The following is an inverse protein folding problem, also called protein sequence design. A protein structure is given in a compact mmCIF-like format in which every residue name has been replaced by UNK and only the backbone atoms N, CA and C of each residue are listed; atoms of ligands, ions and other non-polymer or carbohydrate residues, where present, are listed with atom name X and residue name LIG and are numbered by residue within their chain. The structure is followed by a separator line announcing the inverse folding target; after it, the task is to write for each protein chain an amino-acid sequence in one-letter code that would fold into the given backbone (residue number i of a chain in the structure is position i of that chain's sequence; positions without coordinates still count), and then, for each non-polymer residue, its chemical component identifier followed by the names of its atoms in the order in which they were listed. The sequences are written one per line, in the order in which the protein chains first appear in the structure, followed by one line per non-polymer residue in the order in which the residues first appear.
data_IF_486030035964
#
_entry.id   IF_486030035964
#
_cell.length_a   1.000
_cell.length_b   1.000
_cell.length_c   1.000
_cell.angle_alpha   90.00
_cell.angle_beta   90.00
_cell.angle_gamma   90.00
#
_symmetry.space_group_name_H-M   'P 1'
#
loop_
_entity.id
_entity.type
_entity.pdbx_description
1 polymer ?
#
# COMPACT_ATOMS: atom_id res chain seq x y z
N UNK A 1 88.48 -7.53 49.77
CA UNK A 1 88.43 -8.43 49.39
C UNK A 1 86.40 -8.63 48.46
N UNK A 2 86.85 -7.67 48.02
CA UNK A 2 85.23 -7.58 47.09
C UNK A 2 85.07 -8.22 46.11
N UNK A 3 83.66 -8.48 46.77
CA UNK A 3 83.07 -9.88 45.26
C UNK A 3 82.09 -8.89 44.80
N UNK A 4 82.01 -8.37 43.05
CA UNK A 4 81.30 -7.48 42.50
C UNK A 4 80.09 -8.39 41.91
N UNK A 5 78.88 -8.18 42.50
CA UNK A 5 78.03 -8.92 41.91
C UNK A 5 77.48 -8.02 40.50
N UNK A 6 77.51 -8.58 38.91
CA UNK A 6 77.31 -7.59 37.91
C UNK A 6 74.93 -8.15 38.03
N UNK A 7 74.88 -7.06 38.13
CA UNK A 7 72.78 -7.71 37.94
C UNK A 7 73.22 -7.72 36.02
N UNK A 8 72.83 -8.84 35.16
CA UNK A 8 72.12 -8.36 34.42
C UNK A 8 70.61 -8.21 33.90
N UNK A 9 70.37 -6.84 33.36
CA UNK A 9 68.89 -6.36 33.12
C UNK A 9 68.72 -7.21 32.20
N UNK A 10 67.48 -8.12 32.25
CA UNK A 10 66.93 -8.27 30.97
C UNK A 10 65.92 -7.34 30.41
N UNK A 11 65.90 -6.53 29.53
CA UNK A 11 64.61 -6.14 28.88
C UNK A 11 64.18 -6.92 28.11
N UNK A 12 62.72 -6.95 28.29
CA UNK A 12 61.49 -7.54 27.95
C UNK A 12 60.82 -6.77 26.65
N UNK A 13 61.30 -7.13 25.99
CA UNK A 13 60.71 -6.93 24.68
C UNK A 13 58.87 -6.99 24.46
N UNK A 14 58.13 -6.22 24.87
CA UNK A 14 56.97 -6.51 24.74
C UNK A 14 56.38 -6.48 23.20
N UNK A 15 56.25 -7.33 22.85
CA UNK A 15 55.52 -6.93 20.66
C UNK A 15 54.16 -6.64 21.11
N UNK A 16 53.45 -5.38 20.72
CA UNK A 16 51.87 -5.29 21.04
C UNK A 16 51.86 -6.02 19.36
N UNK A 17 51.08 -6.89 18.92
CA UNK A 17 50.46 -7.60 17.54
C UNK A 17 49.10 -6.08 17.61
N UNK A 18 48.95 -5.61 17.05
CA UNK A 18 47.59 -4.80 16.73
C UNK A 18 46.82 -6.00 15.58
N UNK A 19 46.04 -6.09 16.13
CA UNK A 19 45.03 -6.83 15.72
C UNK A 19 43.96 -5.74 14.49
N UNK A 20 44.36 -5.58 13.42
CA UNK A 20 43.43 -4.89 12.57
C UNK A 20 42.38 -5.89 12.11
N UNK A 21 40.84 -5.62 13.17
CA UNK A 21 39.69 -6.02 12.54
C UNK A 21 39.10 -5.29 11.20
N UNK A 22 38.74 -6.02 10.30
CA UNK A 22 38.10 -5.06 9.04
C UNK A 22 37.31 -4.81 9.65
N UNK A 23 36.48 -3.74 10.12
CA UNK A 23 35.21 -2.97 10.09
C UNK A 23 34.27 -3.58 8.51
N UNK A 24 33.72 -4.80 8.50
CA UNK A 24 32.94 -5.05 7.39
C UNK A 24 31.94 -3.90 7.40
N UNK A 25 31.75 -2.82 6.92
CA UNK A 25 30.41 -2.05 6.43
C UNK A 25 29.48 -3.01 5.80
N UNK A 26 28.65 -3.48 6.31
CA UNK A 26 27.20 -4.20 5.48
C UNK A 26 26.75 -2.77 5.29
N UNK A 27 27.16 -2.77 3.72
CA UNK A 27 26.17 -2.03 2.88
C UNK A 27 24.70 -2.75 2.63
N UNK A 28 23.53 -2.38 4.16
CA UNK A 28 22.51 -2.25 3.83
C UNK A 28 21.72 -2.10 2.01
N UNK A 29 21.71 -2.79 1.22
CA UNK A 29 20.88 -2.65 0.42
C UNK A 29 19.70 -2.30 0.75
N UNK A 30 19.77 -0.93 0.31
CA UNK A 30 18.25 -0.56 0.42
C UNK A 30 17.55 -1.05 -0.71
N UNK A 31 16.51 -2.33 0.01
CA UNK A 31 15.77 -3.36 -0.65
C UNK A 31 14.70 -2.11 -1.09
N UNK A 32 14.75 -1.26 -2.74
CA UNK A 32 13.52 -0.33 -2.74
C UNK A 32 12.74 -1.82 -2.70
N UNK A 33 11.67 -0.79 -1.56
CA UNK A 33 10.61 -1.93 -1.49
C UNK A 33 9.57 -1.62 -2.96
N UNK A 34 9.63 -2.93 -3.63
CA UNK A 34 8.66 -2.85 -4.67
C UNK A 34 7.68 -3.45 -4.41
N UNK A 35 6.56 -1.82 -4.60
CA UNK A 35 5.13 -2.13 -4.74
C UNK A 35 4.57 -3.11 -5.23
N UNK A 36 3.57 -3.84 -4.88
CA UNK A 36 2.60 -4.62 -5.67
C UNK A 36 2.26 -3.81 -6.82
N UNK A 37 2.04 -4.63 -7.84
CA UNK A 37 0.85 -4.14 -9.15
C UNK A 37 -0.02 -4.31 -9.12
N UNK A 38 -1.27 -3.71 -9.16
CA UNK A 38 -2.32 -4.04 -8.86
C UNK A 38 -3.35 -3.74 -10.29
N UNK A 39 -2.81 -3.83 -11.76
CA UNK A 39 -3.35 -4.21 -12.75
C UNK A 39 -3.85 -5.67 -13.01
N UNK A 40 -5.06 -5.17 -13.97
CA UNK A 40 -5.99 -6.46 -14.25
C UNK A 40 -7.39 -6.09 -13.83
N UNK A 41 -8.09 -7.82 -14.26
CA UNK A 41 -9.62 -7.15 -13.88
C UNK A 41 -9.93 -8.17 -12.55
N UNK A 42 -10.36 -7.35 -11.83
CA UNK A 42 -10.95 -8.21 -10.62
C UNK A 42 -12.50 -7.76 -10.52
N UNK A 43 -12.92 -9.13 -10.22
CA UNK A 43 -14.54 -9.89 -9.77
C UNK A 43 -14.83 -9.76 -8.18
N UNK A 44 -15.57 -8.69 -7.87
CA UNK A 44 -16.03 -8.94 -6.38
C UNK A 44 -16.74 -10.86 -5.95
N UNK A 45 -16.19 -11.23 -4.77
CA UNK A 45 -16.79 -12.31 -4.05
C UNK A 45 -17.66 -11.86 -2.99
N UNK A 46 -18.85 -11.74 -3.66
CA UNK A 46 -20.10 -11.22 -2.72
C UNK A 46 -19.75 -11.58 -1.05
N UNK A 47 -19.60 -12.89 -1.13
CA UNK A 47 -20.05 -13.99 0.33
C UNK A 47 -18.62 -13.35 1.00
N UNK A 48 -17.25 -12.92 0.60
CA UNK A 48 -16.54 -12.18 0.99
C UNK A 48 -16.51 -11.00 1.66
N UNK A 49 -17.33 -10.07 0.97
CA UNK A 49 -17.43 -9.02 0.87
C UNK A 49 -18.17 -8.75 2.17
N UNK A 50 -18.04 -7.62 3.00
CA UNK A 50 -18.65 -7.15 3.86
C UNK A 50 -19.10 -5.35 3.94
N UNK A 51 -20.18 -5.66 4.10
CA UNK A 51 -20.60 -4.08 3.66
C UNK A 51 -21.65 -3.27 4.77
N UNK A 52 -21.89 -3.42 6.00
CA UNK A 52 -22.22 -2.60 7.11
C UNK A 52 -23.36 -2.02 7.19
N UNK A 53 -24.25 -2.86 6.49
CA UNK A 53 -25.42 -2.15 6.60
C UNK A 53 -25.77 -0.91 4.98
N UNK A 54 -24.43 -1.04 4.72
CA UNK A 54 -24.92 -0.35 3.07
C UNK A 54 -25.62 -1.26 1.95
N UNK A 55 -26.25 -1.22 1.02
CA UNK A 55 -26.67 -1.44 0.69
C UNK A 55 -25.83 -2.59 -0.58
N UNK A 56 -25.99 -3.77 -0.78
CA UNK A 56 -24.92 -4.60 -1.09
C UNK A 56 -25.12 -4.95 -2.69
N UNK A 57 -24.14 -4.84 -3.64
CA UNK A 57 -23.75 -4.80 -5.12
C UNK A 57 -24.33 -6.12 -5.49
N UNK A 58 -25.06 -6.25 -6.56
CA UNK A 58 -25.14 -7.47 -7.17
C UNK A 58 -24.11 -7.94 -7.90
N UNK A 59 -23.25 -7.00 -8.35
CA UNK A 59 -21.81 -7.14 -9.01
C UNK A 59 -21.24 -5.94 -8.88
N UNK A 60 -19.67 -5.93 -8.60
CA UNK A 60 -18.56 -5.01 -8.71
C UNK A 60 -17.62 -5.85 -9.86
N UNK A 61 -17.31 -5.10 -10.38
CA UNK A 61 -15.83 -5.35 -12.21
C UNK A 61 -15.40 -3.77 -11.69
N UNK A 62 -13.70 -4.30 -11.40
CA UNK A 62 -12.70 -2.71 -11.29
C UNK A 62 -11.53 -3.36 -12.55
N UNK A 63 -11.34 -2.87 -13.13
CA UNK A 63 -10.12 -2.80 -14.36
C UNK A 63 -9.11 -1.91 -13.75
N UNK A 64 -8.02 -2.10 -13.69
CA UNK A 64 -7.14 -1.16 -12.91
C UNK A 64 -5.87 -1.13 -13.94
N UNK A 65 -5.35 -0.16 -13.95
CA UNK A 65 -4.16 0.15 -14.85
C UNK A 65 -3.68 0.52 -14.00
N UNK A 66 -2.08 -0.13 -13.96
CA UNK A 66 -1.41 0.49 -12.77
C UNK A 66 0.06 0.46 -13.70
N UNK A 67 0.53 1.58 -13.89
CA UNK A 67 2.20 2.24 -13.87
C UNK A 67 2.55 3.06 -13.18
N UNK A 68 3.42 2.78 -11.92
CA UNK A 68 3.90 3.87 -10.96
C UNK A 68 4.42 4.59 -11.29
N UNK A 69 4.40 5.89 -11.28
CA UNK A 69 3.20 6.65 -10.06
C UNK A 69 1.68 6.86 -10.46
N UNK A 70 1.33 6.43 -11.93
CA UNK A 70 -0.40 6.52 -12.26
C UNK A 70 -0.92 5.25 -11.65
N UNK A 71 -1.91 5.19 -11.53
CA UNK A 71 -3.06 4.30 -11.41
C UNK A 71 -4.47 4.54 -11.56
N UNK A 72 -4.81 3.68 -12.98
CA UNK A 72 -6.26 4.40 -13.85
C UNK A 72 -7.65 2.98 -12.70
N UNK A 73 -8.39 3.28 -12.93
CA UNK A 73 -9.81 2.67 -12.00
C UNK A 73 -11.05 2.36 -12.76
N UNK A 74 -10.84 1.93 -13.61
CA UNK A 74 -12.59 2.05 -14.08
C UNK A 74 -13.17 0.66 -13.22
N UNK A 75 -14.68 1.05 -12.81
CA UNK A 75 -15.37 0.66 -11.71
C UNK A 75 -16.97 0.25 -12.05
N UNK A 76 -17.30 -0.95 -12.58
CA UNK A 76 -18.72 -1.23 -12.95
C UNK A 76 -19.31 -1.69 -11.66
N UNK A 77 -20.06 -1.22 -11.29
CA UNK A 77 -21.16 -1.91 -10.06
C UNK A 77 -22.58 -1.53 -10.30
N UNK A 78 -22.82 -2.86 -10.66
CA UNK A 78 -24.31 -3.05 -10.66
C UNK A 78 -25.23 -3.47 -9.00
N UNK A 79 -26.56 -3.03 -9.20
CA UNK A 79 -27.36 -3.06 -8.04
C UNK A 79 -28.62 -2.94 -8.33
N UNK A 80 -29.56 -4.21 -8.30
CA UNK A 80 -30.79 -4.43 -9.10
C UNK A 80 -30.61 -4.40 -10.84
N UNK A 81 -31.09 -3.24 -11.33
CA UNK A 81 -31.69 -2.72 -12.62
C UNK A 81 -30.74 -1.40 -12.70
N UNK A 82 -29.68 -1.23 -11.68
CA UNK A 82 -29.01 -0.40 -12.03
C UNK A 82 -27.64 -0.55 -12.41
N UNK A 83 -27.03 -0.21 -13.02
CA UNK A 83 -25.70 -0.18 -13.51
C UNK A 83 -24.76 1.39 -13.45
N UNK A 84 -23.66 1.21 -12.36
CA UNK A 84 -22.70 2.32 -12.76
C UNK A 84 -21.45 2.38 -12.73
N UNK A 85 -20.89 3.11 -13.92
CA UNK A 85 -19.59 3.29 -14.12
C UNK A 85 -19.10 4.25 -13.27
N UNK A 86 -17.83 3.95 -13.09
CA UNK A 86 -16.68 5.15 -12.57
C UNK A 86 -15.67 5.32 -13.18
N UNK A 87 -14.81 6.56 -13.53
CA UNK A 87 -13.22 6.17 -14.05
C UNK A 87 -12.64 7.07 -13.17
N UNK A 88 -11.53 6.60 -12.45
CA UNK A 88 -10.76 7.82 -11.60
C UNK A 88 -9.31 7.67 -12.00
N UNK A 89 -8.29 7.92 -11.45
CA UNK A 89 -7.25 8.35 -11.48
C UNK A 89 -6.47 8.87 -10.35
N UNK A 90 -5.42 8.03 -9.81
CA UNK A 90 -4.81 8.15 -8.65
C UNK A 90 -2.96 8.72 -8.95
N UNK A 91 -2.60 9.60 -8.50
CA UNK A 91 -1.15 9.26 -8.25
C UNK A 91 -0.62 8.54 -6.25
N UNK A 92 0.17 7.95 -6.64
CA UNK A 92 0.91 7.08 -5.75
C UNK A 92 2.04 7.84 -4.83
N UNK A 93 2.37 8.80 -5.22
CA UNK A 93 3.59 10.11 -4.97
C UNK A 93 2.59 10.70 -3.62
N UNK A 94 1.60 10.86 -3.56
CA UNK A 94 0.48 11.40 -3.00
C UNK A 94 0.39 12.80 -3.14
N UNK A 95 0.24 12.87 -4.45
CA UNK A 95 -0.22 14.22 -4.93
C UNK A 95 -1.59 14.12 -4.95
N UNK A 96 -2.43 15.53 -4.83
CA UNK A 96 -3.56 15.60 -5.20
C UNK A 96 -4.07 15.38 -6.66
N UNK A 97 -5.42 14.48 -6.88
CA UNK A 97 -5.99 14.57 -8.34
C UNK A 97 -7.48 15.32 -7.63
N UNK A 98 -7.98 15.42 -8.98
CA UNK A 98 -9.97 15.90 -9.04
C UNK A 98 -10.55 14.79 -9.79
N UNK A 99 -11.24 14.02 -8.96
CA UNK A 99 -11.76 13.13 -10.36
C UNK A 99 -13.62 13.24 -10.02
N UNK A 100 -14.01 12.30 -10.80
CA UNK A 100 -15.34 12.78 -10.69
C UNK A 100 -16.40 11.37 -10.03
N UNK A 101 -16.54 11.35 -8.87
CA UNK A 101 -17.30 10.38 -8.40
C UNK A 101 -18.63 10.71 -8.27
N UNK A 102 -19.71 9.88 -8.41
CA UNK A 102 -21.36 10.05 -8.48
C UNK A 102 -21.60 11.20 -8.90
N UNK A 103 -20.72 12.03 -10.09
CA UNK A 103 -21.37 12.75 -10.62
C UNK A 103 -20.64 14.35 -9.32
N UNK A 104 -19.62 14.43 -8.46
CA UNK A 104 -19.46 15.23 -8.44
C UNK A 104 -17.76 15.14 -8.29
N UNK A 105 -17.01 16.52 -7.57
CA UNK A 105 -15.62 16.46 -7.80
C UNK A 105 -15.44 15.99 -6.45
N UNK A 106 -14.56 15.35 -6.47
CA UNK A 106 -13.62 14.71 -5.36
C UNK A 106 -12.10 14.26 -5.41
N UNK A 107 -11.42 15.42 -4.29
CA UNK A 107 -10.22 15.38 -4.28
C UNK A 107 -9.26 13.81 -3.13
N UNK A 108 -8.68 13.48 -4.20
CA UNK A 108 -8.00 11.87 -3.49
C UNK A 108 -6.46 12.21 -3.90
N UNK A 109 -6.39 11.87 -2.73
CA UNK A 109 -4.58 11.61 -2.54
C UNK A 109 -4.55 9.65 -2.68
N UNK A 110 -2.95 9.45 -3.03
CA UNK A 110 -3.07 8.37 -2.63
C UNK A 110 -1.23 7.70 -2.34
N UNK A 111 -1.30 7.24 -1.19
CA UNK A 111 0.26 7.12 -1.06
C UNK A 111 0.45 5.32 -0.57
N UNK A 112 1.46 4.86 -0.28
CA UNK A 112 2.23 3.60 -0.20
C UNK A 112 2.50 3.42 1.37
N UNK A 113 1.43 2.48 2.05
CA UNK A 113 1.88 2.29 3.65
C UNK A 113 2.70 1.02 3.60
N UNK A 114 3.65 0.74 3.55
CA UNK A 114 4.74 -1.09 3.23
C UNK A 114 3.73 -1.63 2.10
N UNK A 115 3.36 -2.34 1.51
CA UNK A 115 3.06 -3.24 0.47
C UNK A 115 1.43 -2.80 0.41
N UNK A 116 0.50 -1.78 1.13
CA UNK A 116 -0.60 -1.55 0.74
C UNK A 116 -0.39 -0.08 -0.21
N UNK A 117 -1.66 0.08 -0.89
CA UNK A 117 -1.75 1.40 -1.26
C UNK A 117 -2.94 2.23 -0.13
N UNK A 118 -2.86 2.99 0.09
CA UNK A 118 -3.65 4.11 0.81
C UNK A 118 -4.38 5.07 0.16
N UNK A 119 -5.64 4.71 -0.51
CA UNK A 119 -6.32 6.26 -1.20
C UNK A 119 -7.45 6.92 -0.43
N UNK A 120 -6.98 7.89 -0.08
CA UNK A 120 -7.93 9.22 0.72
C UNK A 120 -9.10 9.94 -0.44
N UNK A 121 -9.63 10.04 -0.50
CA UNK A 121 -11.26 10.41 -1.04
C UNK A 121 -11.82 11.58 0.00
N UNK A 122 -11.80 12.65 -0.64
CA UNK A 122 -12.93 13.98 0.06
C UNK A 122 -13.58 14.59 -1.03
N UNK A 123 -15.22 14.55 -0.82
CA UNK A 123 -16.25 15.04 -1.53
C UNK A 123 -17.33 15.66 -0.58
N UNK A 124 -17.67 16.47 -1.31
CA UNK A 124 -19.08 17.44 -0.85
C UNK A 124 -20.55 16.66 -1.62
N UNK A 125 -21.18 16.11 -0.45
CA UNK A 125 -22.39 15.40 -0.52
C UNK A 125 -23.47 16.29 -1.32
N UNK A 126 -24.43 15.99 -1.92
CA UNK A 126 -25.71 16.48 -2.44
C UNK A 126 -26.41 17.78 -0.97
N UNK A 127 -26.47 17.01 -0.02
CA UNK A 127 -26.94 17.68 1.02
C UNK A 127 -25.68 18.83 1.29
N UNK A 128 -24.81 18.87 1.13
CA UNK A 128 -23.88 19.69 1.39
C UNK A 128 -22.93 19.26 2.74
N UNK A 129 -23.11 18.23 3.29
CA UNK A 129 -22.09 16.90 3.98
C UNK A 129 -21.06 17.24 3.22
N UNK A 130 -20.17 16.99 4.47
CA UNK A 130 -18.98 16.15 4.11
C UNK A 130 -18.53 15.00 4.24
N UNK A 131 -17.96 13.99 3.08
CA UNK A 131 -17.74 12.73 3.03
C UNK A 131 -16.30 12.11 3.10
N UNK A 132 -15.72 11.73 3.81
CA UNK A 132 -14.02 11.33 4.01
C UNK A 132 -14.55 9.83 3.70
N UNK A 133 -13.51 9.06 2.71
CA UNK A 133 -13.35 7.74 2.35
C UNK A 133 -11.71 7.14 2.43
N UNK A 134 -11.42 6.61 3.37
CA UNK A 134 -9.77 6.23 3.39
C UNK A 134 -9.95 4.36 2.73
N UNK A 135 -9.59 4.81 1.61
CA UNK A 135 -9.52 2.97 0.91
C UNK A 135 -7.89 1.84 1.24
N UNK A 136 -8.27 1.40 1.70
CA UNK A 136 -6.46 0.75 1.66
C UNK A 136 -6.97 -0.80 0.93
N UNK A 137 -6.18 -0.87 -0.32
CA UNK A 137 -6.02 -1.65 -0.94
C UNK A 137 -4.94 -2.78 -0.64
N UNK A 138 -5.24 -3.89 -0.58
CA UNK A 138 -4.41 -5.15 -0.38
C UNK A 138 -4.06 -6.04 -1.33
N UNK A 139 -2.95 -6.57 -1.73
CA UNK A 139 -3.16 -7.80 -2.70
C UNK A 139 -2.48 -9.10 -1.78
N UNK A 140 -3.13 -10.64 -1.94
CA UNK A 140 -2.84 -11.34 -1.85
C UNK A 140 -1.45 -11.90 -2.03
N UNK A 141 -0.45 -12.48 -1.15
CA UNK A 141 0.98 -12.89 -1.61
C UNK A 141 1.03 -13.40 -3.18
N UNK A 142 -0.13 -14.49 -3.27
CA UNK A 142 -0.38 -14.91 -4.68
C UNK A 142 -0.54 -14.16 -5.89
N UNK A 143 -1.15 -12.72 -5.60
CA UNK A 143 -1.75 -11.80 -6.53
C UNK A 143 -2.61 -12.65 -6.77
N UNK A 144 -4.23 -12.95 -6.85
CA UNK A 144 -5.16 -13.34 -7.46
C UNK A 144 -5.91 -12.96 -6.63
N UNK A 145 -5.94 -12.30 -5.14
CA UNK A 145 -7.26 -11.58 -4.66
C UNK A 145 -6.82 -10.20 -4.20
N UNK A 146 -7.77 -9.10 -4.73
CA UNK A 146 -7.34 -7.58 -4.24
C UNK A 146 -8.67 -7.28 -2.95
N UNK A 147 -8.11 -7.13 -1.65
CA UNK A 147 -8.40 -6.81 -0.77
C UNK A 147 -8.69 -5.32 -0.24
N UNK A 148 -9.89 -4.22 -0.42
CA UNK A 148 -10.13 -3.43 -0.10
C UNK A 148 -10.57 -2.82 0.57
N UNK A 149 -9.95 -2.36 2.13
CA UNK A 149 -10.72 -1.98 3.51
C UNK A 149 -10.81 -0.47 3.25
N UNK A 150 -12.28 -0.22 3.27
CA UNK A 150 -12.67 1.25 3.25
C UNK A 150 -13.02 2.20 4.79
N UNK A 151 -12.59 3.32 5.12
CA UNK A 151 -13.03 3.80 6.12
C UNK A 151 -14.12 4.90 5.81
N UNK A 152 -15.17 5.14 5.70
CA UNK A 152 -16.25 6.40 5.88
C UNK A 152 -16.26 7.03 6.71
N UNK A 153 -16.55 8.14 6.68
CA UNK A 153 -16.39 9.31 7.99
C UNK A 153 -17.79 10.13 7.31
N UNK A 154 -18.74 10.41 7.72
CA UNK A 154 -19.62 11.49 7.60
C UNK A 154 -20.02 12.06 8.64
N UNK A 155 -20.54 13.29 8.13
CA UNK A 155 -21.32 14.09 9.54
C UNK A 155 -22.16 13.16 10.13
N UNK A 156 -23.01 11.91 9.72
CA UNK A 156 -23.42 11.15 10.11
C UNK A 156 -23.49 9.78 10.88
N UNK A 157 -22.09 9.48 10.73
CA UNK A 157 -21.17 8.97 11.61
C UNK A 157 -20.29 8.04 10.72
N UNK A 158 -19.60 7.01 11.21
CA UNK A 158 -18.52 6.55 10.55
C UNK A 158 -18.79 4.94 10.07
N UNK A 159 -18.16 4.71 9.35
CA UNK A 159 -18.68 2.79 8.79
C UNK A 159 -17.56 2.40 8.28
N UNK A 160 -17.59 1.21 8.34
CA UNK A 160 -16.47 0.36 7.91
C UNK A 160 -16.93 -0.53 7.05
N UNK A 161 -16.13 -0.63 5.66
CA UNK A 161 -16.72 -1.91 3.79
C UNK A 161 -15.04 -2.70 4.03
N UNK A 162 -15.61 -3.76 3.49
CA UNK A 162 -14.59 -4.74 2.99
C UNK A 162 -15.20 -5.21 1.80
N UNK A 163 -14.13 -4.67 0.58
CA UNK A 163 -14.47 -5.41 -0.88
C UNK A 163 -13.31 -6.25 -1.18
N UNK A 164 -13.95 -7.67 -1.34
CA UNK A 164 -13.20 -8.75 -1.67
C UNK A 164 -12.98 -9.19 -3.30
N UNK A 165 -12.01 -8.88 -3.84
CA UNK A 165 -11.98 -9.38 -5.13
C UNK A 165 -11.08 -10.05 -5.45
N UNK A 166 -11.39 -11.46 -6.77
CA UNK A 166 -10.65 -12.21 -7.02
C UNK A 166 -10.40 -11.74 -8.98
N UNK A 167 -9.05 -11.78 -8.68
CA UNK A 167 -8.61 -11.28 -10.36
C UNK A 167 -9.47 -12.52 -11.62
N UNK A 168 -9.38 -12.00 -12.77
CA UNK A 168 -10.23 -12.96 -13.36
C UNK A 168 -8.54 -12.71 -14.45
N UNK A 169 -8.99 -14.50 -15.14
CA UNK A 169 -8.07 -14.93 -16.09
C UNK A 169 -8.27 -13.69 -17.13
N UNK A 170 -7.23 -13.44 -18.31
CA UNK A 170 -7.47 -12.45 -19.83
C UNK A 170 -8.41 -13.76 -20.21
N UNK A 171 -9.20 -14.09 -21.04
CA UNK A 171 -9.87 -14.78 -21.77
C UNK A 171 -9.01 -14.41 -23.29
N UNK A 172 -8.11 -15.51 -23.05
CA UNK A 172 -7.24 -15.77 -24.73
C UNK A 172 -8.30 -15.43 -25.65
N UNK A 173 -7.73 -14.83 -27.05
CA UNK A 173 -8.41 -13.75 -27.65
C UNK A 173 -8.91 -15.10 -28.75
#
# INVERSE_FOLDING_TARGET
MLISQTRRCFTLSMILLASSIPAVYGQTADATLKHPNFSGRWRMVKDKSQFNGFTVPDAVIRVVDHHDPMINLHTIQTTGQKTSMTDVTYFTDNSVTTNTIRGRDAQCRAYWDGAALVVRTKMIMKNGEHEVVEDRWQLSADGKTLTTGSHIVTEAGEADLTLVCVKEDEKPN
#
